data_IF_169934279310
#
_entry.id   IF_169934279310
#
_cell.length_a   1.000
_cell.length_b   1.000
_cell.length_c   1.000
_cell.angle_alpha   90.00
_cell.angle_beta   90.00
_cell.angle_gamma   90.00
#
_symmetry.space_group_name_H-M   'P 1'
#
loop_
_entity.id
_entity.type
_entity.pdbx_description
1 polymer ?
#
# COMPACT_ATOMS: atom_id res chain seq x y z
N UNK A 1 40.61 -11.01 -19.40
CA UNK A 1 40.29 -10.15 -18.67
C UNK A 1 39.18 -9.08 -18.20
N UNK A 2 39.05 -8.50 -19.75
CA UNK A 2 37.91 -7.82 -19.83
C UNK A 2 36.40 -8.12 -19.87
N UNK A 3 36.13 -9.45 -19.76
CA UNK A 3 34.98 -10.25 -19.37
C UNK A 3 34.46 -10.60 -18.45
N UNK A 4 35.32 -10.79 -17.07
CA UNK A 4 35.77 -10.71 -15.98
C UNK A 4 35.09 -9.68 -14.60
N UNK A 5 35.57 -8.45 -15.20
CA UNK A 5 35.16 -7.46 -14.59
C UNK A 5 33.94 -7.00 -14.91
N UNK A 6 33.09 -7.45 -16.11
CA UNK A 6 31.76 -6.90 -16.57
C UNK A 6 30.74 -7.61 -15.84
N UNK A 7 31.51 -8.80 -15.62
CA UNK A 7 30.14 -9.81 -14.70
C UNK A 7 30.55 -9.36 -13.17
N UNK A 8 31.31 -9.04 -13.00
CA UNK A 8 31.53 -8.72 -11.15
C UNK A 8 30.32 -7.59 -11.15
N UNK A 9 30.43 -5.93 -12.73
CA UNK A 9 29.68 -5.32 -12.17
C UNK A 9 28.27 -5.44 -12.41
N UNK A 10 28.35 -6.20 -13.08
CA UNK A 10 26.54 -6.24 -13.43
C UNK A 10 26.09 -7.17 -12.04
N UNK A 11 26.24 -7.70 -11.27
CA UNK A 11 26.19 -8.72 -10.43
C UNK A 11 26.08 -7.49 -9.14
N UNK A 12 27.09 -6.69 -8.88
CA UNK A 12 26.86 -5.44 -7.96
C UNK A 12 25.65 -4.60 -7.92
N UNK A 13 25.71 -4.46 -9.20
CA UNK A 13 24.10 -3.63 -9.84
C UNK A 13 23.14 -4.26 -9.70
N UNK A 14 23.25 -5.67 -9.74
CA UNK A 14 21.99 -6.71 -9.33
C UNK A 14 21.76 -6.75 -7.65
N UNK A 15 22.72 -6.75 -7.05
CA UNK A 15 23.05 -6.54 -5.55
C UNK A 15 21.91 -5.69 -4.89
N UNK A 16 22.78 -4.36 -5.60
CA UNK A 16 22.75 -2.98 -5.38
C UNK A 16 20.97 -2.59 -5.68
N UNK A 17 20.49 -2.78 -6.62
CA UNK A 17 19.07 -2.71 -7.09
C UNK A 17 18.11 -3.55 -6.62
N UNK A 18 18.15 -4.66 -5.55
CA UNK A 18 17.26 -5.30 -4.91
C UNK A 18 17.31 -5.16 -3.52
N UNK A 19 18.38 -4.06 -2.99
CA UNK A 19 18.77 -3.34 -1.47
C UNK A 19 17.94 -2.33 -1.50
N UNK A 20 17.89 -1.36 -2.70
CA UNK A 20 17.50 -0.21 -2.51
C UNK A 20 15.98 -0.07 -2.43
N UNK A 21 14.87 -1.08 -3.04
CA UNK A 21 13.93 -0.87 -2.99
C UNK A 21 13.22 -1.02 -1.83
N UNK A 22 13.75 -1.06 -0.25
CA UNK A 22 13.19 -1.57 0.66
C UNK A 22 13.49 -0.10 1.49
N UNK A 23 14.43 0.59 0.94
CA UNK A 23 13.87 2.30 2.10
C UNK A 23 13.84 2.93 0.91
N UNK A 24 13.47 3.03 -0.06
CA UNK A 24 12.87 3.97 -0.87
C UNK A 24 11.97 4.66 -0.54
N UNK A 25 11.55 6.48 -0.71
CA UNK A 25 9.94 6.32 -0.72
C UNK A 25 9.41 6.31 -2.14
N UNK A 26 8.14 6.13 -1.86
CA UNK A 26 6.76 5.70 -2.60
C UNK A 26 6.95 7.03 -4.20
N UNK A 27 7.09 8.28 -3.90
CA UNK A 27 7.16 9.30 -4.24
C UNK A 27 7.70 9.17 -4.86
N UNK A 28 9.54 8.74 -4.59
CA UNK A 28 10.80 8.66 -5.78
C UNK A 28 10.78 7.57 -6.87
N UNK A 29 9.86 6.13 -6.75
CA UNK A 29 9.36 5.47 -7.72
C UNK A 29 8.79 6.01 -8.96
N UNK A 30 9.03 5.19 -10.08
CA UNK A 30 8.34 5.47 -11.16
C UNK A 30 7.05 4.82 -11.16
N UNK A 31 6.07 5.00 -12.12
CA UNK A 31 4.59 5.25 -11.58
C UNK A 31 4.38 3.59 -11.34
N UNK A 32 4.97 2.71 -12.69
CA UNK A 32 4.76 1.36 -12.67
C UNK A 32 5.30 0.53 -10.96
N UNK A 33 6.40 0.62 -10.97
CA UNK A 33 6.78 0.25 -9.64
C UNK A 33 6.08 0.86 -8.56
N UNK A 34 5.77 1.95 -8.44
CA UNK A 34 4.93 2.10 -7.49
C UNK A 34 3.55 2.08 -7.20
N UNK A 35 2.83 1.88 -8.37
CA UNK A 35 1.41 0.74 -8.42
C UNK A 35 1.55 -0.44 -7.90
N UNK A 36 2.34 -1.19 -8.40
CA UNK A 36 3.09 -2.42 -7.70
C UNK A 36 3.32 -2.45 -6.21
N UNK A 37 4.06 -1.85 -5.91
CA UNK A 37 4.64 -2.04 -4.38
C UNK A 37 2.88 -1.76 -3.76
N UNK A 38 2.83 -0.71 -4.21
CA UNK A 38 1.67 -0.25 -3.12
C UNK A 38 0.19 -1.02 -3.33
N UNK A 39 0.26 -1.73 -4.20
CA UNK A 39 -1.15 -2.59 -4.23
C UNK A 39 -0.86 -3.97 -3.64
N UNK A 40 0.72 -4.04 -3.94
CA UNK A 40 0.95 -5.64 -2.85
C UNK A 40 1.14 -4.91 -1.48
N UNK A 41 1.29 -4.34 -1.22
CA UNK A 41 0.79 -3.77 0.67
C UNK A 41 -0.56 -3.80 0.76
N UNK A 42 -1.34 -3.32 -0.23
CA UNK A 42 -2.67 -3.07 0.05
C UNK A 42 -2.97 -4.27 -0.06
N UNK A 43 -2.99 -5.23 -0.60
CA UNK A 43 -3.41 -7.00 -1.02
C UNK A 43 -3.14 -7.71 0.28
N UNK A 44 -1.99 -7.41 0.90
CA UNK A 44 -1.53 -8.07 1.98
C UNK A 44 -2.41 -8.06 2.99
N UNK A 45 -2.39 -6.38 3.60
CA UNK A 45 -3.84 -5.61 4.49
C UNK A 45 -4.96 -6.44 4.39
N UNK A 46 -5.61 -6.31 2.76
CA UNK A 46 -6.78 -6.96 2.44
C UNK A 46 -7.02 -8.57 2.91
N UNK A 47 -5.90 -9.28 2.87
CA UNK A 47 -6.06 -10.79 2.96
C UNK A 47 -5.77 -10.88 4.28
N UNK A 48 -5.39 -10.50 5.31
CA UNK A 48 -5.09 -10.19 6.54
C UNK A 48 -6.31 -11.70 7.10
N UNK A 49 -6.04 -12.71 7.92
CA UNK A 49 -7.23 -13.47 8.74
C UNK A 49 -8.23 -12.83 9.02
N UNK A 50 -8.04 -11.37 9.86
CA UNK A 50 -9.35 -10.86 10.09
C UNK A 50 -10.28 -10.58 9.60
N UNK A 51 -10.01 -10.19 8.14
CA UNK A 51 -10.75 -10.03 6.80
C UNK A 51 -10.82 -11.24 5.98
N UNK A 52 -10.67 -12.21 6.42
CA UNK A 52 -11.42 -13.45 5.78
C UNK A 52 -12.61 -13.45 5.16
N UNK A 53 -13.49 -13.11 5.85
CA UNK A 53 -15.76 -13.04 5.60
C UNK A 53 -14.95 -12.07 4.21
N UNK A 54 -14.66 -11.10 4.57
CA UNK A 54 -14.49 -10.32 3.20
C UNK A 54 -14.13 -10.49 1.73
N UNK A 55 -12.64 -11.02 2.14
CA UNK A 55 -11.87 -11.45 1.05
C UNK A 55 -12.12 -12.80 0.17
N UNK A 56 -13.59 -13.78 1.09
CA UNK A 56 -13.67 -15.05 0.28
C UNK A 56 -15.06 -14.94 -0.64
N UNK A 57 -15.79 -13.83 -0.05
CA UNK A 57 -17.09 -13.38 -0.23
C UNK A 57 -16.74 -12.71 -1.62
N UNK A 58 -16.08 -11.65 -1.28
CA UNK A 58 -15.90 -10.66 -2.51
C UNK A 58 -14.38 -10.78 -3.54
N UNK A 59 -13.15 -11.18 -2.97
CA UNK A 59 -12.33 -11.32 -3.67
C UNK A 59 -11.43 -10.25 -4.12
N UNK A 60 -10.89 -10.45 -5.44
CA UNK A 60 -9.93 -9.63 -5.91
C UNK A 60 -10.41 -9.88 -7.16
N UNK A 61 -9.96 -8.41 -8.13
CA UNK A 61 -10.18 -8.58 -9.52
C UNK A 61 -9.04 -8.22 -10.33
N UNK A 62 -8.58 -7.67 -9.45
CA UNK A 62 -6.90 -7.64 -10.30
C UNK A 62 -7.11 -6.06 -10.64
N UNK A 63 -8.05 -5.26 -10.50
CA UNK A 63 -7.73 -3.67 -10.79
C UNK A 63 -7.92 -3.19 -9.70
N UNK A 64 -6.53 -2.07 -9.32
CA UNK A 64 -6.57 -1.16 -8.11
C UNK A 64 -5.99 0.05 -8.92
N UNK A 65 -6.83 1.00 -7.80
CA UNK A 65 -6.60 2.50 -8.29
C UNK A 65 -5.78 3.09 -6.61
N UNK A 66 -4.72 3.91 -7.47
CA UNK A 66 -4.20 4.82 -6.95
C UNK A 66 -4.25 6.02 -6.90
N UNK A 67 -4.94 6.95 -5.60
CA UNK A 67 -4.90 7.99 -5.60
C UNK A 67 -4.04 8.90 -4.10
N UNK A 68 -3.55 10.13 -4.50
CA UNK A 68 -2.49 10.62 -3.24
C UNK A 68 -3.83 11.08 -2.10
N UNK A 69 -3.40 11.35 -1.05
CA UNK A 69 -3.97 12.24 -0.04
C UNK A 69 -3.28 13.20 0.99
N UNK A 70 -3.38 14.28 1.52
CA UNK A 70 -2.52 14.91 2.16
C UNK A 70 -3.44 15.03 3.64
N UNK A 71 -2.49 14.51 5.07
CA UNK A 71 -3.11 14.96 5.88
C UNK A 71 -2.76 16.67 6.31
N UNK A 72 -4.12 17.28 6.58
CA UNK A 72 -4.17 17.93 6.75
C UNK A 72 -3.89 18.47 8.36
N UNK A 73 -2.54 18.97 8.28
CA UNK A 73 -1.83 19.46 10.04
C UNK A 73 -2.95 20.35 11.03
N UNK A 74 -4.08 20.53 10.88
CA UNK A 74 -5.31 21.03 12.22
C UNK A 74 -5.31 20.03 13.13
N UNK A 75 -5.67 20.47 14.68
CA UNK A 75 -6.05 19.14 15.40
C UNK A 75 -5.87 18.24 15.63
N UNK A 76 -6.99 17.02 15.66
CA UNK A 76 -6.72 16.08 15.95
C UNK A 76 -5.41 15.30 15.05
N UNK A 77 -5.12 15.79 13.90
CA UNK A 77 -4.17 15.32 12.97
C UNK A 77 -2.92 15.84 13.35
N UNK A 78 -1.88 16.15 14.48
CA UNK A 78 -1.14 16.65 14.69
C UNK A 78 -0.21 15.61 15.06
N UNK A 79 -0.53 14.67 16.03
CA UNK A 79 0.17 13.30 16.13
C UNK A 79 0.01 12.49 15.09
N UNK A 80 -0.68 12.52 14.08
CA UNK A 80 -0.58 11.23 12.89
C UNK A 80 -0.11 12.04 11.99
N UNK A 81 0.76 13.77 11.64
CA UNK A 81 1.22 14.09 10.97
C UNK A 81 2.98 14.14 11.32
N UNK A 82 2.90 14.02 12.69
CA UNK A 82 4.57 14.05 12.82
C UNK A 82 5.01 12.52 12.43
N UNK A 83 4.07 10.96 12.97
CA UNK A 83 4.11 9.77 12.30
C UNK A 83 3.85 9.38 11.34
N UNK A 84 3.10 9.88 10.26
CA UNK A 84 2.81 9.36 8.94
C UNK A 84 3.29 10.40 8.14
N UNK A 85 3.84 11.39 8.14
CA UNK A 85 4.32 12.52 7.75
C UNK A 85 2.97 13.15 6.88
N UNK A 86 3.20 13.83 5.75
CA UNK A 86 1.61 14.92 5.03
C UNK A 86 1.23 13.90 3.95
N UNK A 87 2.04 13.55 3.06
CA UNK A 87 1.93 12.41 1.57
C UNK A 87 1.44 11.01 2.31
N UNK A 88 -0.01 10.66 1.83
CA UNK A 88 -0.48 9.60 1.61
C UNK A 88 -1.23 8.79 0.95
N UNK A 89 -1.11 7.51 0.28
CA UNK A 89 -1.94 7.27 -0.83
C UNK A 89 -2.31 6.34 -0.47
N UNK A 90 -3.92 6.38 -1.39
CA UNK A 90 -5.20 5.56 -1.34
C UNK A 90 -5.02 4.50 -1.92
N UNK A 91 -4.95 3.56 -1.70
CA UNK A 91 -4.89 2.25 -2.66
C UNK A 91 -6.53 1.81 -2.71
N UNK A 92 -7.23 1.67 -3.64
CA UNK A 92 -8.71 1.11 -3.89
C UNK A 92 -8.37 -0.29 -4.57
N UNK A 93 -9.23 -0.95 -4.00
CA UNK A 93 -9.14 -2.69 -4.26
C UNK A 93 -10.59 -2.89 -4.67
N UNK A 94 -10.45 -3.33 -5.68
CA UNK A 94 -11.91 -3.74 -6.80
C UNK A 94 -12.11 -5.68 -6.60
N UNK A 95 -13.73 -6.24 -6.39
CA UNK A 95 -13.72 -6.93 -6.16
C UNK A 95 -13.98 -7.86 -7.23
N UNK A 96 -13.78 -9.52 -7.37
CA UNK A 96 -14.16 -10.14 -8.52
C UNK A 96 -15.97 -10.01 -8.56
N UNK A 97 -16.50 -9.87 -7.76
CA UNK A 97 -18.22 -10.14 -8.04
C UNK A 97 -18.47 -8.54 -7.54
N UNK A 98 -18.48 -7.81 -8.81
CA UNK A 98 -19.10 -6.68 -8.90
C UNK A 98 -20.74 -6.75 -8.74
N UNK A 99 -20.97 -7.44 -7.73
CA UNK A 99 -22.00 -7.26 -6.66
C UNK A 99 -23.07 -6.02 -6.67
N UNK A 100 -24.41 -5.96 -6.66
CA UNK A 100 -24.92 -4.94 -6.76
C UNK A 100 -24.71 -3.64 -6.00
N UNK A 101 -23.37 -3.46 -5.93
CA UNK A 101 -22.84 -1.96 -5.25
C UNK A 101 -21.94 -1.40 -6.55
N UNK A 102 -21.91 -1.62 -7.59
CA UNK A 102 -21.59 -1.16 -9.04
C UNK A 102 -20.18 -0.55 -8.68
N UNK A 103 -19.29 0.41 -9.46
CA UNK A 103 -18.42 0.79 -9.67
C UNK A 103 -17.21 1.03 -8.06
N UNK A 104 -18.07 0.84 -6.69
CA UNK A 104 -16.99 0.86 -5.68
C UNK A 104 -15.91 0.07 -5.48
N UNK A 105 -15.00 0.79 -5.19
CA UNK A 105 -13.68 -0.37 -4.30
C UNK A 105 -14.59 -1.27 -2.60
N UNK A 106 -14.01 -2.26 -3.07
CA UNK A 106 -14.42 -2.92 -1.96
C UNK A 106 -13.63 -3.03 -0.22
N UNK A 107 -12.30 -2.34 -0.63
CA UNK A 107 -11.29 -2.07 0.12
C UNK A 107 -10.60 -0.45 -0.15
N UNK A 108 -10.33 0.18 0.58
CA UNK A 108 -9.67 1.15 0.54
C UNK A 108 -8.66 0.70 1.74
N UNK A 109 -6.75 0.88 1.11
CA UNK A 109 -6.05 0.88 2.40
C UNK A 109 -5.07 1.88 1.90
N UNK A 110 -4.95 2.60 2.85
CA UNK A 110 -4.45 4.16 3.32
C UNK A 110 -2.62 3.39 3.78
N UNK A 111 -1.51 4.12 2.87
CA UNK A 111 -0.24 3.95 2.85
C UNK A 111 0.77 4.97 3.40
N UNK A 112 1.65 5.60 4.40
CA UNK A 112 2.45 6.32 4.84
C UNK A 112 3.37 6.19 3.55
N UNK A 113 3.71 7.74 2.77
CA UNK A 113 5.14 7.71 2.16
C UNK A 113 5.87 7.54 3.47
N UNK A 114 6.10 8.35 4.06
CA UNK A 114 6.92 8.78 5.43
C UNK A 114 7.39 7.17 5.63
N UNK A 115 5.99 6.48 6.62
CA UNK A 115 6.56 5.38 6.93
C UNK A 115 6.43 4.24 6.48
N UNK A 116 6.29 4.23 4.86
CA UNK A 116 6.88 3.35 3.80
C UNK A 116 5.96 2.19 4.36
N UNK A 117 4.73 1.89 4.97
CA UNK A 117 3.64 0.88 5.04
C UNK A 117 1.92 1.39 5.18
N UNK A 118 1.34 0.34 5.07
CA UNK A 118 -0.25 0.96 5.48
C UNK A 118 -0.75 1.21 6.96
N UNK A 119 -1.05 1.93 7.56
CA UNK A 119 -1.67 2.47 8.54
C UNK A 119 -3.51 2.40 8.74
N UNK A 120 -3.87 2.04 7.42
CA UNK A 120 -5.29 1.91 7.62
C UNK A 120 -6.01 1.30 6.64
N UNK A 121 -7.12 0.53 6.82
CA UNK A 121 -7.62 -0.34 5.80
C UNK A 121 -10.13 0.10 6.62
N UNK A 122 -10.13 0.78 5.02
CA UNK A 122 -11.59 0.82 5.41
C UNK A 122 -12.39 -0.06 4.38
N UNK A 123 -13.59 -0.19 4.70
CA UNK A 123 -14.54 -1.52 4.12
C UNK A 123 -15.63 -0.61 3.25
N UNK A 124 -16.12 -0.57 2.16
CA UNK A 124 -17.25 -0.34 1.56
C UNK A 124 -17.41 0.64 1.42
N UNK A 125 -18.34 1.72 2.06
CA UNK A 125 -19.00 3.44 2.30
C UNK A 125 -18.22 4.03 3.31
N UNK A 126 -16.95 3.68 3.61
CA UNK A 126 -15.95 4.09 4.73
C UNK A 126 -16.98 3.90 5.95
N UNK A 127 -17.85 3.28 6.34
CA UNK A 127 -18.75 2.47 7.44
C UNK A 127 -17.95 1.51 8.12
N UNK A 128 -17.31 1.07 7.96
CA UNK A 128 -16.26 0.09 8.88
C UNK A 128 -14.38 0.56 8.62
N UNK A 129 -13.97 1.11 10.10
CA UNK A 129 -12.45 1.61 10.01
C UNK A 129 -11.48 0.65 10.68
N UNK A 130 -10.67 0.50 10.28
CA UNK A 130 -9.36 -0.38 11.18
C UNK A 130 -8.53 0.26 11.05
N UNK A 131 -8.30 1.49 11.68
CA UNK A 131 -6.76 1.98 11.71
C UNK A 131 -5.76 1.13 12.40
N UNK A 132 -4.22 1.22 12.43
CA UNK A 132 -3.32 0.92 13.15
C UNK A 132 -3.22 0.93 14.78
N UNK A 133 -3.34 2.14 15.28
CA UNK A 133 -3.48 2.19 16.66
C UNK A 133 -4.26 1.70 17.27
N UNK A 134 -5.95 1.11 16.60
CA UNK A 134 -6.65 0.63 17.30
C UNK A 134 -6.26 -0.93 17.22
N UNK A 135 -5.81 -1.67 15.90
CA UNK A 135 -5.82 -3.08 15.58
C UNK A 135 -3.99 -3.35 14.92
N UNK A 136 -3.53 -2.82 15.51
CA UNK A 136 -2.17 -2.84 15.19
C UNK A 136 -1.60 -4.20 14.68
N UNK A 137 -2.23 -5.13 14.87
CA UNK A 137 -1.76 -6.45 14.63
C UNK A 137 -1.87 -7.28 13.10
N UNK A 138 -2.78 -6.09 12.44
CA UNK A 138 -3.27 -6.06 11.21
C UNK A 138 -1.98 -5.57 10.46
N UNK A 139 -1.57 -4.72 11.09
CA UNK A 139 -0.17 -3.68 10.37
C UNK A 139 1.42 -4.37 10.19
N UNK A 140 1.65 -5.42 10.62
CA UNK A 140 2.66 -5.83 11.32
C UNK A 140 3.93 -6.07 10.01
#
# INVERSE_FOLDING_TARGET
MTNFIRTIIASLLLIAGSQSVQGQAFSSMDETQRQTELTKIALTIYKNPKFSKYYSKYGYCGRSEISTYNIKGEGEDKDRKEYLGTQQYVVKLYCKKGADWGEFPIAKVYVSDKAGKAWMIRFGNDNMMFPYWNFPEIFK
#
